data_IF_509964194820
#
_entry.id   IF_509964194820
#
_cell.length_a   1.000
_cell.length_b   1.000
_cell.length_c   1.000
_cell.angle_alpha   90.00
_cell.angle_beta   90.00
_cell.angle_gamma   90.00
#
_symmetry.space_group_name_H-M   'P 1'
#
loop_
_entity.id
_entity.type
_entity.pdbx_description
1 polymer ?
#
# COMPACT_ATOMS: atom_id res chain seq x y z
N UNK A 1 -19.82 13.01 -15.38
CA UNK A 1 -19.26 11.76 -15.05
C UNK A 1 -18.22 10.76 -16.10
N UNK A 2 -17.46 10.32 -15.31
CA UNK A 2 -16.42 9.55 -16.30
C UNK A 2 -17.06 7.91 -15.73
N UNK A 3 -16.69 7.76 -17.42
CA UNK A 3 -17.61 6.27 -17.62
C UNK A 3 -16.40 5.48 -17.54
N UNK A 4 -14.87 5.41 -16.82
CA UNK A 4 -14.01 5.05 -16.69
C UNK A 4 -13.35 4.84 -15.27
N UNK A 5 -13.02 4.00 -14.80
CA UNK A 5 -12.43 4.26 -13.23
C UNK A 5 -11.19 4.38 -13.30
N UNK A 6 -10.53 3.41 -14.31
CA UNK A 6 -9.17 4.15 -14.45
C UNK A 6 -8.24 3.86 -15.68
N UNK A 7 -7.13 4.33 -15.85
CA UNK A 7 -6.30 4.43 -16.80
C UNK A 7 -4.85 4.73 -16.84
N UNK A 8 -3.42 4.28 -16.88
CA UNK A 8 -2.60 4.12 -17.30
C UNK A 8 -1.91 3.48 -18.41
N UNK A 9 -0.90 4.75 -18.81
CA UNK A 9 0.44 3.74 -19.86
C UNK A 9 1.47 3.84 -18.81
N UNK A 10 2.13 2.51 -19.28
CA UNK A 10 3.16 1.69 -18.59
C UNK A 10 4.10 1.13 -19.11
N UNK A 11 5.01 0.63 -19.04
CA UNK A 11 5.76 -0.18 -19.16
C UNK A 11 6.50 -1.29 -18.14
N UNK A 12 7.01 -2.44 -18.48
CA UNK A 12 7.26 -3.55 -17.77
C UNK A 12 8.00 -4.62 -18.33
N UNK A 13 8.18 -5.89 -17.18
CA UNK A 13 8.86 -6.62 -18.00
C UNK A 13 7.84 -7.97 -17.86
N UNK A 14 8.31 -8.80 -18.71
CA UNK A 14 7.64 -9.85 -19.39
C UNK A 14 8.71 -11.41 -19.17
N UNK A 15 8.45 -12.67 -18.74
CA UNK A 15 9.28 -13.87 -19.11
C UNK A 15 9.44 -14.29 -20.35
N UNK A 16 9.96 -14.91 -20.79
CA UNK A 16 10.48 -16.02 -21.94
C UNK A 16 9.35 -16.58 -22.51
N UNK A 17 8.15 -16.64 -22.21
CA UNK A 17 6.55 -17.47 -22.15
C UNK A 17 5.90 -16.38 -22.50
N UNK A 18 6.28 -14.97 -22.58
CA UNK A 18 5.45 -13.86 -23.26
C UNK A 18 4.42 -13.30 -21.94
N UNK A 19 4.86 -13.90 -20.51
CA UNK A 19 4.05 -13.23 -19.23
C UNK A 19 4.43 -12.16 -18.79
N UNK A 20 3.62 -11.31 -18.31
CA UNK A 20 3.88 -9.92 -17.55
C UNK A 20 4.52 -10.57 -16.19
N UNK A 21 5.35 -10.16 -15.79
CA UNK A 21 6.06 -10.09 -14.13
C UNK A 21 6.23 -8.95 -13.34
N UNK A 22 5.88 -7.86 -14.28
CA UNK A 22 5.52 -6.87 -13.52
C UNK A 22 5.08 -5.44 -14.56
N UNK A 23 4.63 -4.78 -13.66
CA UNK A 23 4.11 -3.27 -15.12
C UNK A 23 4.57 -2.28 -13.94
N UNK A 24 5.15 -1.15 -14.45
CA UNK A 24 5.57 0.29 -13.86
C UNK A 24 4.54 1.44 -14.79
N UNK A 25 3.80 2.01 -13.93
CA UNK A 25 2.77 3.13 -14.24
C UNK A 25 2.96 4.47 -13.81
N UNK A 26 3.92 5.35 -14.20
CA UNK A 26 4.57 6.61 -13.67
C UNK A 26 3.07 7.63 -13.21
N UNK A 27 1.93 8.08 -13.92
CA UNK A 27 1.18 8.55 -13.83
C UNK A 27 -0.49 8.25 -14.48
N UNK A 28 -0.77 7.16 -13.39
CA UNK A 28 -1.79 6.44 -13.42
C UNK A 28 -3.14 7.63 -13.13
N UNK A 29 -4.22 7.31 -13.82
CA UNK A 29 -5.07 8.75 -13.62
C UNK A 29 -6.90 7.91 -13.28
N UNK A 30 -7.31 8.46 -11.97
CA UNK A 30 -8.47 8.24 -11.42
C UNK A 30 -9.60 8.54 -12.22
N UNK A 31 -10.67 7.61 -12.57
CA UNK A 31 -12.08 8.59 -13.29
C UNK A 31 -11.57 9.76 -14.00
N UNK A 32 -10.55 9.22 -15.27
CA UNK A 32 -10.50 9.89 -16.66
C UNK A 32 -10.89 10.80 -17.00
N UNK A 33 -10.96 11.75 -18.04
CA UNK A 33 -11.52 12.01 -18.65
C UNK A 33 -11.97 11.21 -19.60
N UNK A 34 -13.73 11.21 -20.06
CA UNK A 34 -13.83 10.23 -21.37
C UNK A 34 -13.07 10.20 -22.46
N UNK A 35 -12.79 11.45 -23.24
CA UNK A 35 -11.57 11.85 -24.59
C UNK A 35 -10.41 11.17 -24.28
N UNK A 36 -10.14 10.78 -23.26
CA UNK A 36 -8.63 10.25 -22.74
C UNK A 36 -8.92 9.10 -23.51
N UNK A 37 -9.53 7.91 -23.35
CA UNK A 37 -10.11 6.61 -23.98
C UNK A 37 -10.39 6.75 -24.96
N UNK A 38 -11.46 7.33 -25.49
CA UNK A 38 -12.45 7.49 -26.75
C UNK A 38 -11.61 7.75 -28.05
N UNK A 39 -10.43 9.12 -27.85
CA UNK A 39 -9.38 9.53 -29.30
C UNK A 39 -9.10 8.05 -29.77
N UNK A 40 -8.71 7.12 -28.80
CA UNK A 40 -7.80 6.41 -28.97
C UNK A 40 -8.18 5.01 -29.34
N UNK A 41 -9.80 4.73 -28.85
CA UNK A 41 -10.31 3.69 -29.35
C UNK A 41 -10.58 2.84 -29.81
N UNK A 42 -10.66 3.26 -31.43
CA UNK A 42 -10.59 3.12 -32.46
C UNK A 42 -9.31 2.07 -33.01
N UNK A 43 -8.09 2.90 -32.80
CA UNK A 43 -7.05 2.11 -33.36
C UNK A 43 -6.49 1.40 -32.81
N UNK A 44 -7.12 1.09 -31.44
CA UNK A 44 -6.63 0.27 -30.13
C UNK A 44 -7.08 -0.80 -30.36
N UNK A 45 -8.77 -1.10 -31.08
CA UNK A 45 -9.64 -2.17 -31.00
C UNK A 45 -10.00 -2.50 -29.87
N UNK A 46 -9.91 -1.17 -28.86
CA UNK A 46 -10.89 -1.56 -27.50
C UNK A 46 -12.39 -0.77 -27.86
N UNK A 47 -12.87 -2.78 -27.28
CA UNK A 47 -14.46 -2.38 -27.12
C UNK A 47 -15.27 -1.95 -26.12
N UNK A 48 -14.77 -2.11 -24.89
CA UNK A 48 -15.19 -1.66 -23.70
C UNK A 48 -14.20 -2.98 -22.65
N UNK A 49 -14.63 -2.29 -21.26
CA UNK A 49 -14.64 -3.29 -20.67
C UNK A 49 -13.13 -3.13 -19.51
N UNK A 50 -12.80 -4.13 -19.01
CA UNK A 50 -11.30 -3.51 -18.33
C UNK A 50 -10.71 -4.58 -19.33
N UNK A 51 -8.91 -3.80 -19.53
CA UNK A 51 -8.55 -4.44 -20.34
C UNK A 51 -6.83 -3.68 -20.22
N UNK A 52 -5.77 -4.76 -20.95
CA UNK A 52 -4.57 -4.02 -20.78
C UNK A 52 -4.17 -4.59 -22.08
N UNK A 53 -4.17 -3.81 -22.36
CA UNK A 53 -3.43 -3.61 -24.44
C UNK A 53 -2.17 -3.44 -24.69
N UNK A 54 -0.93 -3.97 -25.10
CA UNK A 54 0.39 -4.32 -25.42
C UNK A 54 0.40 -3.31 -26.72
N UNK A 55 0.91 -2.48 -26.75
CA UNK A 55 1.64 -1.35 -27.58
C UNK A 55 2.63 -1.34 -28.43
N UNK A 56 2.27 -1.41 -30.15
CA UNK A 56 2.93 -1.43 -30.64
C UNK A 56 3.70 0.23 -30.62
N UNK A 57 4.93 0.50 -31.48
CA UNK A 57 5.70 1.75 -31.18
C UNK A 57 4.57 2.65 -32.46
N UNK A 58 3.91 1.99 -33.26
CA UNK A 58 3.19 2.75 -34.23
C UNK A 58 1.74 3.79 -32.88
N UNK A 59 1.06 2.16 -32.41
CA UNK A 59 -0.29 2.75 -31.50
C UNK A 59 0.61 3.77 -30.35
N UNK A 60 1.85 3.49 -29.94
CA UNK A 60 1.84 4.70 -28.81
C UNK A 60 2.40 6.30 -29.88
N UNK A 61 3.03 6.04 -30.69
CA UNK A 61 3.02 6.77 -31.44
C UNK A 61 1.54 8.31 -31.89
N UNK A 62 0.40 7.05 -32.46
CA UNK A 62 -1.21 7.40 -32.47
C UNK A 62 -1.64 7.79 -31.14
N UNK A 63 -1.52 7.81 -30.16
CA UNK A 63 -2.00 7.61 -28.35
C UNK A 63 -1.27 9.27 -28.21
N UNK A 64 0.03 9.32 -28.32
CA UNK A 64 0.96 10.81 -28.26
C UNK A 64 0.30 11.79 -29.17
N UNK A 65 -0.16 11.27 -30.67
CA UNK A 65 -0.83 12.71 -30.96
C UNK A 65 -2.41 12.80 -30.68
N UNK A 66 -2.72 12.03 -30.63
CA UNK A 66 -4.22 12.13 -30.70
C UNK A 66 -4.76 12.73 -29.23
N UNK A 67 -3.86 12.20 -27.92
CA UNK A 67 -4.24 13.14 -26.81
C UNK A 67 -3.43 14.57 -26.66
N UNK A 68 -2.64 15.21 -27.54
CA UNK A 68 -2.32 16.27 -27.74
C UNK A 68 -2.88 16.91 -28.79
N UNK A 69 -3.51 16.50 -29.57
CA UNK A 69 -4.47 17.00 -30.54
C UNK A 69 -6.07 16.86 -29.49
N UNK A 70 -6.42 16.13 -28.48
CA UNK A 70 -7.60 16.51 -27.94
C UNK A 70 -7.35 17.42 -26.43
N UNK A 71 -6.13 17.94 -26.45
CA UNK A 71 -5.57 18.99 -25.67
C UNK A 71 -5.03 17.91 -23.88
N UNK A 72 -4.60 16.90 -24.29
CA UNK A 72 -3.93 16.44 -22.79
C UNK A 72 -2.76 15.87 -23.00
N UNK A 73 -2.32 17.19 -22.80
CA UNK A 73 -0.35 17.80 -23.47
C UNK A 73 0.33 16.90 -22.25
N UNK A 74 0.25 16.70 -20.94
CA UNK A 74 0.63 16.24 -19.74
C UNK A 74 0.38 14.55 -20.16
N UNK A 75 -0.61 13.72 -20.80
CA UNK A 75 -0.35 12.47 -20.95
C UNK A 75 0.42 12.05 -21.91
N UNK A 76 0.02 13.23 -23.37
CA UNK A 76 0.92 13.12 -24.66
C UNK A 76 2.54 12.90 -24.59
N UNK A 77 2.80 13.95 -23.36
CA UNK A 77 4.50 13.87 -22.86
C UNK A 77 4.93 12.59 -22.47
N UNK A 78 4.27 11.66 -21.77
CA UNK A 78 4.32 10.05 -21.04
C UNK A 78 3.99 9.44 -22.34
N UNK A 79 3.41 9.49 -23.24
CA UNK A 79 3.06 8.67 -24.79
C UNK A 79 4.42 9.16 -25.63
N UNK A 80 4.76 10.37 -25.66
CA UNK A 80 6.15 10.10 -26.39
C UNK A 80 7.25 9.70 -25.66
N UNK A 81 7.47 9.65 -24.60
CA UNK A 81 8.89 9.05 -23.08
C UNK A 81 8.54 7.54 -23.87
N UNK A 82 7.84 7.20 -24.08
CA UNK A 82 7.05 5.49 -23.70
C UNK A 82 7.91 4.84 -25.51
N UNK A 83 7.94 6.02 -26.47
CA UNK A 83 8.16 6.17 -27.88
C UNK A 83 10.12 5.17 -27.59
N UNK A 84 10.62 5.77 -27.18
CA UNK A 84 12.21 5.45 -26.70
C UNK A 84 11.99 4.12 -26.25
N UNK A 85 10.99 3.40 -25.38
CA UNK A 85 11.14 2.58 -24.32
C UNK A 85 11.49 0.91 -25.05
N UNK A 86 12.37 0.12 -24.46
CA UNK A 86 13.18 -0.78 -24.78
C UNK A 86 12.19 -2.20 -24.04
N UNK A 87 11.59 -2.08 -23.23
CA UNK A 87 10.58 -2.75 -22.63
C UNK A 87 8.79 -2.68 -23.35
N UNK A 88 8.35 -3.63 -23.06
CA UNK A 88 6.98 -4.01 -23.83
C UNK A 88 6.28 -2.77 -22.99
N UNK A 89 5.28 -2.28 -23.73
CA UNK A 89 4.72 -0.97 -23.00
C UNK A 89 3.17 -1.38 -23.20
N UNK A 90 2.24 -0.81 -22.06
CA UNK A 90 0.77 -1.98 -22.10
C UNK A 90 0.11 -0.19 -21.64
N UNK A 91 -0.63 -0.17 -22.10
CA UNK A 91 -2.09 0.74 -22.24
C UNK A 91 -3.46 -0.06 -21.08
N UNK A 92 -3.16 0.45 -19.67
CA UNK A 92 -4.33 -0.41 -18.80
C UNK A 92 -5.63 0.70 -18.78
N UNK A 93 -6.45 0.44 -19.27
CA UNK A 93 -7.69 0.73 -19.19
C UNK A 93 -9.09 -0.23 -18.20
N UNK A 94 -9.67 0.16 -17.11
CA UNK A 94 -10.34 -0.05 -16.34
C UNK A 94 -11.93 0.31 -16.07
N UNK A 95 -12.62 0.38 -17.22
CA UNK A 95 -13.93 0.97 -16.84
C UNK A 95 -14.51 0.73 -15.59
N UNK A 96 -14.53 -0.67 -14.86
CA UNK A 96 -15.02 -0.63 -13.84
C UNK A 96 -13.89 -1.16 -12.92
N UNK A 97 -14.56 -0.94 -11.08
CA UNK A 97 -13.29 -1.56 -10.27
C UNK A 97 -13.77 -3.12 -10.05
N UNK A 98 -14.02 -3.73 -10.69
CA UNK A 98 -13.71 -5.35 -11.10
C UNK A 98 -12.57 -6.17 -10.41
N UNK A 99 -12.71 -7.40 -10.19
CA UNK A 99 -11.90 -8.18 -9.83
C UNK A 99 -10.66 -7.91 -10.97
N UNK A 100 -9.35 -7.92 -11.04
CA UNK A 100 -8.33 -7.57 -12.04
C UNK A 100 -8.12 -9.30 -12.98
N UNK A 101 -8.35 -8.99 -13.94
CA UNK A 101 -8.07 -10.17 -14.56
C UNK A 101 -6.77 -10.68 -15.46
N UNK A 102 -5.60 -9.41 -15.13
CA UNK A 102 -4.40 -9.64 -15.51
C UNK A 102 -3.53 -9.23 -14.46
N UNK A 103 -1.88 -9.75 -14.66
CA UNK A 103 -1.25 -8.81 -13.89
C UNK A 103 -0.96 -7.37 -14.12
N UNK A 104 -1.25 -6.71 -15.21
CA UNK A 104 -1.47 -5.10 -15.45
C UNK A 104 -2.36 -4.39 -14.65
N UNK A 105 -3.56 -5.29 -14.95
CA UNK A 105 -4.50 -4.35 -13.93
C UNK A 105 -4.32 -4.91 -12.67
N UNK A 106 -3.89 -5.57 -12.14
CA UNK A 106 -3.71 -5.59 -10.86
C UNK A 106 -2.45 -4.68 -10.49
N UNK A 107 -1.37 -4.40 -11.11
CA UNK A 107 -0.25 -3.49 -10.91
C UNK A 107 -1.25 -1.67 -10.63
N UNK A 108 -1.92 -1.49 -11.89
CA UNK A 108 -2.66 -0.89 -11.83
C UNK A 108 -2.77 -0.22 -10.51
N UNK A 109 -3.67 -1.33 -10.10
CA UNK A 109 -4.49 -1.22 -8.93
C UNK A 109 -3.47 -1.04 -7.61
N UNK A 110 -2.38 -1.33 -7.54
CA UNK A 110 -1.68 -0.93 -6.70
C UNK A 110 -0.94 0.02 -6.99
N UNK A 111 -0.51 0.85 -7.90
CA UNK A 111 -0.77 2.53 -8.12
C UNK A 111 -0.54 2.95 -8.10
N UNK A 112 -2.73 3.02 -8.11
CA UNK A 112 -3.43 4.06 -7.09
C UNK A 112 -3.36 3.90 -5.77
N UNK A 113 -3.10 3.14 -5.37
CA UNK A 113 -3.30 3.32 -3.78
C UNK A 113 -1.44 4.05 -3.44
N UNK A 114 -0.67 3.81 -4.16
CA UNK A 114 0.60 4.19 -3.88
C UNK A 114 1.14 5.60 -4.10
N UNK A 115 0.36 6.03 -5.56
CA UNK A 115 -0.09 7.20 -5.65
C UNK A 115 -0.66 8.15 -5.13
N UNK A 116 -1.24 7.74 -3.91
CA UNK A 116 -2.55 8.07 -2.82
C UNK A 116 -3.37 8.99 -3.61
N UNK A 117 -3.97 7.71 -4.85
CA UNK A 117 -4.87 8.21 -5.73
C UNK A 117 -6.28 7.82 -4.79
N UNK A 118 -6.26 6.58 -4.23
CA UNK A 118 -7.09 5.70 -3.51
C UNK A 118 -6.51 5.50 -2.18
N UNK A 119 -7.05 5.48 -0.94
CA UNK A 119 -6.57 4.73 0.13
C UNK A 119 -7.06 3.16 0.20
N UNK A 120 -6.72 2.92 1.30
CA UNK A 120 -6.88 1.27 1.78
C UNK A 120 -8.08 0.62 1.35
N UNK A 121 -8.57 -0.32 0.59
CA UNK A 121 -9.78 -0.69 0.41
C UNK A 121 -10.64 0.13 -0.40
N UNK A 122 -9.65 0.86 -1.26
CA UNK A 122 -10.50 2.05 -2.14
C UNK A 122 -10.79 1.62 -3.05
N UNK A 123 -10.21 0.38 -3.62
CA UNK A 123 -9.94 -0.62 -5.24
C UNK A 123 -10.27 -2.30 -4.48
N UNK A 124 -10.67 -2.66 -5.39
CA UNK A 124 -10.90 -4.23 -5.43
C UNK A 124 -9.74 -4.73 -5.39
N UNK A 125 -9.12 -5.36 -5.23
CA UNK A 125 -8.16 -6.46 -4.91
C UNK A 125 -8.40 -7.87 -4.72
N UNK A 126 -9.75 -8.20 -4.84
CA UNK A 126 -9.68 -9.46 -4.47
C UNK A 126 -8.94 -10.31 -6.31
N UNK A 127 -9.07 -11.86 -5.76
CA UNK A 127 -7.77 -12.19 -6.63
C UNK A 127 -6.84 -12.09 -7.53
N UNK A 128 -6.78 -10.95 -6.99
CA UNK A 128 -5.19 -10.78 -7.49
C UNK A 128 -3.78 -11.49 -7.24
N UNK A 129 -3.93 -12.07 -5.77
CA UNK A 129 -2.68 -13.41 -5.36
C UNK A 129 -2.15 -14.51 -7.11
N UNK A 130 -2.88 -14.93 -7.67
CA UNK A 130 -2.88 -15.53 -8.41
C UNK A 130 -2.25 -15.16 -9.91
N UNK A 131 -2.43 -13.65 -10.04
CA UNK A 131 -1.92 -13.26 -10.69
C UNK A 131 -1.04 -12.38 -11.57
N UNK A 132 -0.10 -12.51 -9.85
CA UNK A 132 0.90 -12.04 -9.66
C UNK A 132 2.01 -13.52 -9.71
N UNK A 133 3.03 -13.13 -10.07
CA UNK A 133 3.75 -13.93 -10.28
C UNK A 133 4.89 -14.29 -8.84
N UNK A 134 5.74 -14.94 -8.50
CA UNK A 134 6.94 -15.13 -7.36
C UNK A 134 8.12 -14.60 -8.83
N UNK A 135 8.51 -13.31 -8.04
CA UNK A 135 9.62 -12.86 -9.19
C UNK A 135 11.09 -12.85 -7.86
N UNK A 136 11.87 -12.92 -8.85
CA UNK A 136 13.44 -13.01 -7.99
C UNK A 136 13.27 -11.26 -8.56
N UNK A 137 13.51 -10.34 -7.53
CA UNK A 137 14.03 -8.70 -7.68
C UNK A 137 15.37 -8.55 -8.14
N UNK A 138 15.54 -8.36 -8.39
CA UNK A 138 17.35 -8.08 -8.93
C UNK A 138 17.77 -6.88 -9.01
N UNK A 139 19.19 -6.52 -8.97
CA UNK A 139 19.76 -5.19 -9.23
C UNK A 139 19.37 -4.68 -11.04
N UNK A 140 18.79 -5.59 -11.62
CA UNK A 140 18.75 -5.57 -13.28
C UNK A 140 17.27 -5.77 -13.18
N UNK A 141 16.44 -5.13 -12.46
CA UNK A 141 15.38 -5.65 -12.21
C UNK A 141 14.22 -7.17 -12.35
N UNK A 142 13.42 -7.00 -12.65
CA UNK A 142 12.37 -8.25 -12.38
C UNK A 142 12.99 -9.57 -13.25
N UNK A 143 12.93 -10.33 -12.52
CA UNK A 143 13.76 -11.92 -13.25
C UNK A 143 12.54 -12.76 -12.93
N UNK A 144 12.24 -13.78 -14.15
CA UNK A 144 11.39 -14.95 -13.81
C UNK A 144 12.73 -16.08 -12.74
N UNK A 145 11.89 -16.21 -11.60
CA UNK A 145 12.49 -17.88 -11.46
C UNK A 145 12.96 -18.94 -12.02
N UNK A 146 12.06 -19.16 -13.18
CA UNK A 146 12.87 -20.41 -14.14
C UNK A 146 14.24 -19.89 -14.66
N UNK A 147 14.19 -18.46 -14.70
CA UNK A 147 15.12 -17.94 -16.01
C UNK A 147 16.79 -17.47 -14.92
N UNK A 148 16.13 -17.62 -13.61
CA UNK A 148 17.06 -16.67 -12.69
C UNK A 148 19.06 -17.94 -12.62
N UNK A 149 18.68 -19.10 -12.84
CA UNK A 149 19.66 -19.76 -12.84
C UNK A 149 20.55 -19.43 -13.84
N UNK A 150 19.99 -19.80 -15.07
CA UNK A 150 20.70 -19.18 -15.99
C UNK A 150 21.42 -17.78 -16.14
N UNK A 151 20.41 -16.71 -16.04
CA UNK A 151 20.54 -15.26 -16.02
C UNK A 151 22.07 -14.67 -14.98
N UNK A 152 22.01 -15.66 -13.95
CA UNK A 152 22.97 -15.43 -13.07
C UNK A 152 24.44 -16.22 -13.47
N UNK A 153 24.07 -17.28 -14.19
CA UNK A 153 25.43 -17.69 -14.42
C UNK A 153 26.11 -16.79 -15.56
N UNK A 154 25.08 -16.61 -16.70
CA UNK A 154 25.78 -15.50 -17.94
C UNK A 154 26.23 -14.25 -16.87
N UNK A 155 25.76 -14.02 -16.04
CA UNK A 155 26.30 -12.79 -15.57
C UNK A 155 27.72 -12.69 -15.08
N UNK A 156 28.12 -14.03 -14.24
CA UNK A 156 28.74 -14.47 -13.72
C UNK A 156 30.46 -14.67 -14.80
N UNK A 157 29.86 -15.56 -16.19
CA UNK A 157 30.66 -16.00 -16.98
C UNK A 157 31.03 -14.15 -17.69
N UNK A 158 30.54 -13.19 -17.21
CA UNK A 158 30.89 -11.62 -18.08
C UNK A 158 31.54 -10.98 -16.87
N UNK A 159 31.48 -11.85 -16.16
CA UNK A 159 32.88 -11.04 -14.76
C UNK A 159 31.39 -9.75 -13.78
N UNK A 160 30.10 -10.18 -13.88
CA UNK A 160 29.20 -9.34 -13.34
C UNK A 160 28.77 -10.41 -12.22
N UNK A 161 27.72 -9.43 -11.42
CA UNK A 161 27.00 -10.00 -9.99
C UNK A 161 25.54 -9.87 -10.45
N UNK A 162 24.55 -10.29 -11.03
CA UNK A 162 23.01 -10.30 -10.98
C UNK A 162 22.34 -10.56 -9.61
N UNK A 163 22.12 -9.83 -8.46
CA UNK A 163 22.42 -9.92 -7.58
C UNK A 163 21.28 -9.55 -7.06
N UNK A 164 19.85 -10.71 -5.92
CA UNK A 164 18.77 -11.08 -5.73
C UNK A 164 18.53 -10.28 -4.12
N UNK A 165 17.61 -9.01 -4.54
CA UNK A 165 17.50 -8.21 -3.35
C UNK A 165 16.05 -8.88 -2.42
N UNK A 166 15.21 -9.20 -3.44
CA UNK A 166 14.26 -10.00 -2.61
C UNK A 166 13.68 -11.29 -3.39
N UNK A 167 12.91 -12.28 -3.23
CA UNK A 167 11.77 -12.95 -4.19
C UNK A 167 10.39 -13.01 -3.43
N UNK A 168 9.80 -12.31 -3.97
CA UNK A 168 8.14 -12.01 -3.60
C UNK A 168 7.56 -11.84 -4.68
N UNK A 169 5.82 -12.14 -4.55
CA UNK A 169 4.69 -11.38 -5.32
C UNK A 169 4.84 -10.01 -5.50
N UNK A 170 5.06 -9.40 -4.47
CA UNK A 170 5.43 -7.65 -4.44
C UNK A 170 6.85 -7.25 -4.43
N UNK A 171 7.14 -6.39 -5.02
CA UNK A 171 8.08 -5.54 -5.28
C UNK A 171 8.15 -4.29 -3.88
N UNK A 172 9.05 -4.04 -3.87
CA UNK A 172 9.44 -2.41 -2.73
C UNK A 172 8.62 -1.69 -3.66
N UNK A 173 7.54 -0.62 -3.16
CA UNK A 173 7.70 0.57 -3.60
C UNK A 173 8.08 1.34 -4.14
N UNK A 174 9.40 2.26 -3.10
CA UNK A 174 9.82 2.68 -4.22
C UNK A 174 10.88 2.64 -5.31
N UNK A 175 11.23 1.49 -5.91
CA UNK A 175 11.25 1.10 -7.66
C UNK A 175 10.08 1.72 -8.26
N UNK A 176 9.01 2.04 -7.77
CA UNK A 176 7.67 2.23 -8.48
C UNK A 176 7.32 3.44 -8.52
N UNK A 177 7.12 4.17 -7.23
CA UNK A 177 6.38 5.51 -6.64
C UNK A 177 7.26 5.95 -5.23
N UNK A 178 8.02 7.21 -5.49
CA UNK A 178 8.41 7.55 -4.31
C UNK A 178 7.41 9.01 -4.27
N UNK A 179 6.78 8.41 -2.94
CA UNK A 179 5.48 9.86 -2.58
C UNK A 179 6.22 11.19 -2.23
N UNK A 180 5.89 12.20 -2.81
CA UNK A 180 5.84 13.33 -1.50
C UNK A 180 6.51 13.40 -0.26
N UNK A 181 7.28 13.98 0.40
CA UNK A 181 7.00 14.60 1.65
C UNK A 181 7.00 13.63 3.04
N UNK A 182 7.93 12.24 2.34
CA UNK A 182 7.96 11.18 3.49
C UNK A 182 9.33 10.63 3.53
N UNK A 183 9.64 10.07 4.46
CA UNK A 183 10.94 9.50 4.55
C UNK A 183 10.82 8.22 5.27
N UNK A 184 11.73 7.27 4.10
CA UNK A 184 11.96 5.64 4.37
C UNK A 184 13.08 5.14 4.77
N UNK A 185 13.49 4.52 5.52
CA UNK A 185 14.60 3.89 6.60
C UNK A 185 15.19 3.42 5.50
N UNK A 186 14.50 2.32 5.01
CA UNK A 186 14.25 0.75 4.69
C UNK A 186 13.19 0.73 3.94
N UNK A 187 13.57 0.62 2.68
CA UNK A 187 12.79 0.80 1.20
C UNK A 187 12.31 -0.74 1.00
N UNK A 188 12.60 -1.45 1.54
CA UNK A 188 12.56 -3.31 1.43
C UNK A 188 11.46 -3.26 2.31
N UNK A 189 11.09 -2.74 3.28
CA UNK A 189 9.73 -2.99 3.99
C UNK A 189 8.49 -2.30 3.81
N UNK A 190 8.53 -1.93 2.57
CA UNK A 190 7.35 -1.14 1.83
C UNK A 190 6.88 -1.68 0.98
N UNK A 191 5.58 -2.47 0.19
CA UNK A 191 5.25 -2.80 -0.66
C UNK A 191 4.88 -1.70 -1.66
N UNK A 192 4.48 -2.27 -2.78
CA UNK A 192 3.73 -1.46 -3.63
C UNK A 192 2.44 -1.86 -3.64
N UNK A 193 1.89 -0.83 -3.39
CA UNK A 193 0.21 -0.54 -2.94
C UNK A 193 0.03 -0.39 -1.52
N UNK A 194 0.93 0.25 -0.36
CA UNK A 194 1.25 0.87 0.31
C UNK A 194 0.73 1.72 0.16
N UNK A 195 -0.21 2.77 0.79
CA UNK A 195 -0.48 4.44 1.07
C UNK A 195 0.49 5.00 1.79
N UNK A 196 1.43 5.66 1.56
CA UNK A 196 2.31 6.67 2.76
C UNK A 196 1.82 8.02 2.71
N UNK A 197 1.00 8.35 3.53
CA UNK A 197 0.66 9.82 3.48
C UNK A 197 2.37 10.85 3.74
N UNK A 198 1.61 11.97 3.00
CA UNK A 198 2.49 13.20 3.53
C UNK A 198 3.35 12.96 5.11
N UNK A 199 4.32 13.93 5.52
CA UNK A 199 4.88 13.83 6.82
C UNK A 199 5.13 12.92 7.51
N UNK A 200 4.51 11.37 7.12
CA UNK A 200 5.16 9.80 7.27
C UNK A 200 6.83 9.69 7.18
N UNK A 201 6.95 9.41 8.94
CA UNK A 201 8.72 8.81 8.77
C UNK A 201 8.56 7.62 9.25
N UNK A 202 8.87 6.22 8.28
CA UNK A 202 8.75 4.87 8.46
C UNK A 202 10.55 4.72 8.24
N UNK A 203 10.95 4.21 9.99
CA UNK A 203 11.73 3.99 10.56
C UNK A 203 12.44 2.42 10.18
N UNK A 204 13.66 2.17 10.19
CA UNK A 204 14.38 0.56 9.22
C UNK A 204 13.31 -0.71 10.12
N UNK A 205 12.59 -0.39 11.05
CA UNK A 205 11.53 -1.48 11.76
C UNK A 205 10.67 -2.01 11.02
N UNK A 206 10.17 -0.35 10.84
CA UNK A 206 8.72 -0.19 10.11
C UNK A 206 8.71 -0.87 8.85
N UNK A 207 7.17 -1.48 8.99
CA UNK A 207 6.81 -2.30 7.81
C UNK A 207 5.91 -1.95 7.47
N UNK A 208 5.02 -1.69 6.14
CA UNK A 208 3.91 -1.09 5.73
C UNK A 208 3.91 -2.42 4.37
N UNK A 209 2.47 -2.83 4.35
CA UNK A 209 2.20 -4.23 3.30
C UNK A 209 1.25 -3.48 2.50
N UNK A 210 0.35 -3.96 1.63
CA UNK A 210 0.44 -3.27 0.28
C UNK A 210 -1.29 -3.20 0.70
N UNK A 211 -2.05 -2.44 0.15
CA UNK A 211 -3.59 -2.34 1.02
C UNK A 211 -3.51 -2.10 2.20
N UNK A 212 -2.82 -1.47 3.09
CA UNK A 212 -2.46 -0.76 3.85
C UNK A 212 -1.61 0.57 3.97
N UNK A 213 -1.67 1.11 5.02
CA UNK A 213 -0.64 2.87 4.72
C UNK A 213 -1.05 3.21 6.02
N UNK A 214 -1.00 4.79 6.25
CA UNK A 214 -1.08 6.08 7.23
C UNK A 214 -1.03 7.18 6.10
N UNK A 215 -2.15 7.55 7.20
CA UNK A 215 -2.86 9.29 6.57
C UNK A 215 -1.51 10.16 6.77
N UNK A 216 -0.64 9.99 7.75
CA UNK A 216 0.38 11.03 8.08
C UNK A 216 -0.19 12.52 8.32
N UNK A 217 0.98 13.40 9.21
CA UNK A 217 1.98 12.69 9.82
C UNK A 217 2.26 11.80 11.06
N UNK A 218 3.24 11.07 10.89
CA UNK A 218 3.70 9.72 11.69
C UNK A 218 4.83 9.38 11.96
N UNK A 219 4.94 8.48 12.94
CA UNK A 219 5.84 7.82 12.63
C UNK A 219 6.03 6.56 12.90
N UNK A 220 6.50 5.37 12.11
CA UNK A 220 5.67 3.92 12.02
C UNK A 220 7.88 3.09 12.16
N UNK A 221 7.82 2.68 13.21
CA UNK A 221 8.57 2.11 13.69
C UNK A 221 7.95 0.32 13.82
N UNK A 222 6.93 0.14 13.65
CA UNK A 222 5.96 -1.02 14.19
C UNK A 222 5.82 -1.82 12.51
N UNK A 223 5.08 -2.77 12.68
CA UNK A 223 4.41 -3.72 11.75
C UNK A 223 2.75 -2.87 11.00
N UNK A 224 2.58 -2.36 9.80
CA UNK A 224 1.21 -1.64 9.57
C UNK A 224 0.78 -3.20 8.70
N UNK A 225 -0.46 -4.06 8.97
CA UNK A 225 -0.53 -4.99 8.41
C UNK A 225 -1.43 -4.55 7.25
N UNK A 226 -1.46 -5.88 6.09
CA UNK A 226 -2.63 -5.99 5.17
C UNK A 226 -4.38 -5.57 5.61
N UNK A 227 -4.65 -4.81 4.67
CA UNK A 227 -6.08 -4.12 5.18
C UNK A 227 -6.01 -2.79 6.29
N UNK A 228 -4.65 -2.59 6.78
CA UNK A 228 -4.74 -1.54 8.25
C UNK A 228 -4.59 -0.39 7.61
N UNK A 229 -5.42 0.77 8.17
CA UNK A 229 -5.17 2.07 7.98
C UNK A 229 -4.95 2.78 9.43
N UNK A 230 -3.89 3.82 9.02
CA UNK A 230 -3.36 4.28 10.51
C UNK A 230 -3.70 6.06 10.17
N UNK A 231 -4.37 6.41 11.29
CA UNK A 231 -4.96 7.73 10.88
C UNK A 231 -3.82 8.73 11.40
N UNK A 232 -4.07 10.25 10.92
CA UNK A 232 -3.35 11.03 10.92
C UNK A 232 -2.73 11.35 12.72
N UNK A 233 -1.58 12.33 12.54
CA UNK A 233 -0.61 12.21 14.09
C UNK A 233 -0.14 10.84 14.66
N UNK A 234 -0.92 9.76 14.33
CA UNK A 234 -0.69 8.42 15.14
C UNK A 234 0.76 7.67 14.84
N UNK A 235 1.44 7.24 15.41
CA UNK A 235 2.84 6.25 16.19
C UNK A 235 2.14 4.87 16.10
N UNK A 236 3.52 4.45 15.67
CA UNK A 236 3.36 2.73 15.99
C UNK A 236 4.84 2.63 16.13
N UNK A 237 4.86 2.11 17.36
CA UNK A 237 6.13 2.49 18.33
C UNK A 237 7.14 1.05 17.40
N UNK A 238 8.18 1.44 18.18
CA UNK A 238 9.00 0.32 17.56
C UNK A 238 9.20 -1.33 17.81
N UNK A 239 8.84 -2.28 16.69
CA UNK A 239 8.12 -3.68 16.93
C UNK A 239 6.70 -3.77 17.30
N UNK A 240 5.98 -2.94 17.37
CA UNK A 240 4.56 -2.76 17.65
C UNK A 240 3.84 -3.24 16.22
N UNK A 241 2.82 -3.82 16.21
CA UNK A 241 2.30 -4.43 15.61
C UNK A 241 0.73 -4.52 15.38
N UNK A 242 0.02 -4.04 14.32
CA UNK A 242 -1.60 -4.35 13.92
C UNK A 242 -1.66 -5.94 13.49
N UNK A 243 -2.92 -6.54 14.23
CA UNK A 243 -3.23 -7.71 13.57
C UNK A 243 -4.15 -7.34 11.60
N UNK A 244 -3.15 -8.39 10.83
CA UNK A 244 -4.10 -8.22 9.79
C UNK A 244 -5.46 -8.64 9.44
N UNK A 245 -6.74 -7.80 8.44
CA UNK A 245 -7.87 -8.17 8.54
C UNK A 245 -8.12 -9.57 8.35
N UNK A 246 -7.40 -10.35 7.80
CA UNK A 246 -7.40 -11.69 7.58
C UNK A 246 -7.27 -12.47 8.41
N UNK A 247 -6.08 -12.23 9.03
CA UNK A 247 -5.98 -13.00 10.29
C UNK A 247 -6.40 -12.63 11.64
N UNK A 248 -7.48 -11.64 12.13
CA UNK A 248 -8.32 -11.25 13.00
C UNK A 248 -9.39 -12.66 13.02
N UNK A 249 -10.22 -13.62 12.35
CA UNK A 249 -10.89 -14.39 12.60
C UNK A 249 -12.38 -13.88 12.24
N UNK A 250 -12.42 -12.58 11.45
CA UNK A 250 -13.57 -11.94 11.42
C UNK A 250 -13.16 -11.07 10.08
N UNK A 251 -14.87 -10.85 9.69
CA UNK A 251 -14.98 -8.96 8.48
C UNK A 251 -14.30 -7.87 9.48
N UNK A 252 -13.35 -7.65 10.04
CA UNK A 252 -13.96 -6.59 10.83
C UNK A 252 -12.33 -5.73 10.75
N UNK A 253 -12.69 -4.54 10.12
CA UNK A 253 -11.13 -4.23 9.29
C UNK A 253 -10.47 -3.04 10.64
N UNK A 254 -9.17 -3.62 10.78
CA UNK A 254 -8.62 -3.19 12.23
C UNK A 254 -8.27 -1.72 11.14
N UNK A 255 -8.41 -0.59 12.36
CA UNK A 255 -8.01 0.66 11.76
C UNK A 255 -7.37 1.34 13.05
N UNK A 256 -6.80 2.29 12.82
CA UNK A 256 -6.21 3.43 14.31
C UNK A 256 -6.90 4.64 13.68
N UNK A 257 -7.46 5.57 14.48
CA UNK A 257 -7.96 7.02 13.92
C UNK A 257 -6.76 7.71 14.59
N UNK A 258 -6.94 9.01 14.76
CA UNK A 258 -6.29 10.14 14.55
C UNK A 258 -5.67 10.25 16.36
N UNK A 259 -3.91 10.39 16.14
CA UNK A 259 -3.32 10.91 17.30
C UNK A 259 -3.75 9.66 18.68
N UNK A 260 -3.11 8.29 17.74
CA UNK A 260 -3.16 7.39 18.77
C UNK A 260 -1.22 6.82 18.67
N UNK A 261 -1.50 6.12 19.76
CA UNK A 261 0.23 5.54 19.70
C UNK A 261 -0.05 3.93 20.08
N UNK A 262 0.68 3.28 19.11
CA UNK A 262 0.93 2.02 19.99
C UNK A 262 2.40 2.51 20.36
N UNK A 263 2.29 1.73 21.55
CA UNK A 263 4.04 1.63 22.50
C UNK A 263 4.52 0.83 22.03
N UNK A 264 6.03 0.40 22.52
CA UNK A 264 6.62 -0.23 21.89
C UNK A 264 6.75 -1.45 21.71
N UNK A 265 6.40 -2.93 20.84
CA UNK A 265 6.15 -3.97 21.12
C UNK A 265 5.10 -4.25 21.59
N UNK A 266 3.73 -3.14 21.43
CA UNK A 266 2.34 -3.08 21.42
C UNK A 266 2.01 -3.96 20.44
N UNK A 267 0.26 -4.27 20.77
CA UNK A 267 -0.22 -4.51 19.24
C UNK A 267 -1.60 -4.40 19.74
N UNK A 268 -2.97 -4.16 18.24
CA UNK A 268 -3.83 -4.51 18.47
C UNK A 268 -4.41 -5.12 17.31
N UNK A 269 -5.69 -6.21 17.58
CA UNK A 269 -6.21 -6.79 17.04
C UNK A 269 -7.96 -6.10 17.21
N UNK A 270 -8.41 -5.04 17.14
CA UNK A 270 -9.13 -4.43 17.53
C UNK A 270 -8.92 -3.33 17.03
N UNK A 271 -10.47 -2.69 15.89
CA UNK A 271 -9.89 -1.23 15.71
C UNK A 271 -10.28 0.06 16.81
N UNK A 272 -9.31 0.91 16.78
CA UNK A 272 -9.49 1.76 17.69
C UNK A 272 -9.71 3.43 17.20
N UNK A 273 -10.52 3.95 18.09
CA UNK A 273 -10.80 5.36 17.56
C UNK A 273 -9.83 6.55 17.87
N UNK A 274 -9.84 7.34 17.93
CA UNK A 274 -9.09 8.40 17.98
C UNK A 274 -8.57 8.82 19.17
N UNK A 275 -7.00 9.53 19.40
CA UNK A 275 -6.51 9.68 20.81
C UNK A 275 -6.25 8.37 21.92
N UNK A 276 -6.43 7.06 21.19
CA UNK A 276 -5.70 5.86 21.74
C UNK A 276 -4.71 5.38 21.77
N UNK A 277 -4.16 4.91 23.00
CA UNK A 277 -2.98 4.47 23.55
C UNK A 277 -2.86 3.09 23.79
N UNK A 278 -2.15 1.96 23.48
CA UNK A 278 -1.82 0.98 24.04
C UNK A 278 -0.23 0.90 24.53
N UNK A 279 -0.51 0.71 26.20
CA UNK A 279 1.25 0.68 26.37
C UNK A 279 2.13 -0.44 26.04
N UNK A 280 3.20 -0.22 26.34
CA UNK A 280 4.51 -0.70 25.61
C UNK A 280 4.28 -2.27 26.12
N UNK A 281 4.46 -3.22 25.10
CA UNK A 281 4.58 -4.74 25.67
C UNK A 281 2.98 -5.56 25.42
N UNK A 282 1.70 -4.15 25.22
CA UNK A 282 0.83 -4.90 25.59
C UNK A 282 0.15 -5.10 23.86
N UNK A 283 -0.23 -6.56 24.27
CA UNK A 283 -0.91 -7.16 23.04
C UNK A 283 -2.72 -7.21 23.36
N UNK A 284 -3.37 -6.26 22.16
CA UNK A 284 -4.72 -6.46 22.71
C UNK A 284 -5.64 -7.19 21.44
N UNK A 285 -6.70 -8.40 21.89
CA UNK A 285 -7.00 -8.78 20.67
C UNK A 285 -8.51 -8.83 21.32
N UNK A 286 -9.27 -9.16 20.14
CA UNK A 286 -10.60 -8.87 20.28
C UNK A 286 -11.48 -9.95 21.30
N UNK A 287 -10.47 -11.14 21.93
CA UNK A 287 -11.45 -11.84 23.43
C UNK A 287 -10.63 -11.36 24.59
N UNK A 288 -9.77 -10.53 24.35
CA UNK A 288 -8.70 -9.55 25.50
C UNK A 288 -10.05 -8.92 26.53
N UNK A 289 -9.89 -9.71 27.59
CA UNK A 289 -11.00 -9.04 29.00
C UNK A 289 -9.90 -7.96 29.60
N UNK A 290 -11.08 -6.79 29.79
CA UNK A 290 -10.64 -5.46 29.82
C UNK A 290 -11.56 -4.57 31.39
N UNK A 291 -10.41 -4.44 31.95
CA UNK A 291 -10.96 -3.93 33.23
C UNK A 291 -11.37 -2.32 32.64
N UNK A 292 -12.83 -2.08 32.93
CA UNK A 292 -12.75 -0.64 32.88
C UNK A 292 -12.47 0.02 34.21
N UNK A 293 -11.90 1.21 33.83
CA UNK A 293 -11.84 1.97 35.61
C UNK A 293 -12.06 3.13 35.85
N UNK A 294 -12.90 3.59 36.32
CA UNK A 294 -13.49 4.93 36.90
C UNK A 294 -12.26 5.96 36.89
N UNK A 295 -12.07 7.45 37.37
CA UNK A 295 -11.78 8.26 37.72
C UNK A 295 -10.72 8.27 38.84
N UNK A 296 -11.26 6.99 40.09
CA UNK A 296 -11.03 7.05 40.94
C UNK A 296 -10.04 5.83 40.96
N UNK A 297 -9.99 5.07 39.82
CA UNK A 297 -9.04 4.15 39.97
C UNK A 297 -9.64 2.64 40.02
N UNK A 298 -10.77 2.49 40.44
CA UNK A 298 -11.50 0.91 40.85
C UNK A 298 -12.08 0.77 39.69
N UNK A 299 -12.17 -0.69 39.49
CA UNK A 299 -12.90 -1.39 38.43
C UNK A 299 -14.32 -1.20 38.45
N UNK A 300 -14.65 -0.52 37.16
CA UNK A 300 -16.42 -0.65 36.90
C UNK A 300 -16.82 -1.57 36.78
N UNK A 301 -16.06 -2.19 35.61
CA UNK A 301 -16.94 -3.74 34.78
C UNK A 301 -15.68 -4.30 34.01
N UNK A 302 -16.03 -5.13 33.69
CA UNK A 302 -14.81 -5.84 33.28
C UNK A 302 -15.66 -7.05 31.40
N UNK A 303 -14.80 -6.37 30.62
CA UNK A 303 -15.64 -5.97 28.92
C UNK A 303 -14.38 -7.28 28.04
N UNK A 304 -14.99 -7.51 27.05
CA UNK A 304 -14.63 -8.04 25.87
C UNK A 304 -13.56 -6.75 25.51
N UNK A 305 -12.14 -6.99 25.15
CA UNK A 305 -11.66 -5.62 23.74
C UNK A 305 -12.37 -5.33 22.44
N UNK A 306 -13.35 -6.01 22.00
CA UNK A 306 -14.14 -6.37 20.87
C UNK A 306 -15.13 -5.23 21.58
N UNK A 307 -15.94 -5.17 22.63
CA UNK A 307 -17.07 -4.20 22.73
C UNK A 307 -16.09 -2.89 23.45
N UNK A 308 -14.98 -2.79 23.12
CA UNK A 308 -14.49 -0.78 22.91
C UNK A 308 -14.30 -0.73 21.30
N UNK A 309 -13.94 -1.64 20.65
CA UNK A 309 -13.74 -1.19 19.13
C UNK A 309 -14.23 -0.12 18.71
N UNK A 310 -13.10 0.88 18.20
CA UNK A 310 -14.07 1.90 17.65
C UNK A 310 -14.21 3.26 18.46
N UNK A 311 -13.97 2.87 19.86
CA UNK A 311 -13.84 3.85 20.75
C UNK A 311 -12.71 4.80 20.69
N UNK A 312 -13.15 6.20 20.92
CA UNK A 312 -11.85 7.09 21.14
C UNK A 312 -11.72 6.98 22.64
N UNK A 313 -10.57 7.82 22.63
CA UNK A 313 -9.71 8.44 24.15
C UNK A 313 -9.50 7.88 25.07
N UNK A 314 -9.31 6.13 24.79
CA UNK A 314 -8.76 4.71 25.24
C UNK A 314 -7.40 4.77 25.92
N UNK A 315 -7.19 4.72 27.12
CA UNK A 315 -5.70 3.82 27.26
C UNK A 315 -5.70 2.76 28.08
N UNK A 316 -5.55 1.82 27.33
CA UNK A 316 -5.08 0.58 27.62
C UNK A 316 -3.31 0.19 27.95
N UNK A 317 -3.46 -0.64 29.45
CA UNK A 317 -2.61 -0.43 30.03
C UNK A 317 -2.59 -1.96 30.89
N UNK A 318 -1.37 -2.50 31.65
CA UNK A 318 -1.36 -3.98 32.21
C UNK A 318 -0.87 -3.40 33.72
N UNK A 319 -2.15 -4.05 34.52
CA UNK A 319 -1.77 -3.67 36.37
C UNK A 319 -0.50 -4.76 36.36
N UNK A 320 0.59 -4.31 36.71
CA UNK A 320 2.03 -5.13 36.89
C UNK A 320 1.85 -5.96 38.12
N UNK A 321 0.93 -5.96 39.18
CA UNK A 321 0.65 -6.17 40.08
C UNK A 321 -0.08 -7.83 40.12
N UNK A 322 -0.80 -7.39 39.22
CA UNK A 322 -1.79 -8.83 38.82
C UNK A 322 -1.71 -9.25 37.28
N UNK A 323 -1.27 -8.46 36.80
CA UNK A 323 -1.27 -8.26 35.35
C UNK A 323 -2.57 -8.50 34.63
N UNK A 324 -3.68 -7.91 35.15
CA UNK A 324 -5.23 -7.14 34.72
C UNK A 324 -4.97 -6.59 33.41
N UNK A 325 -5.22 -6.45 32.52
CA UNK A 325 -5.41 -5.75 30.98
C UNK A 325 -6.54 -4.67 31.47
N UNK A 326 -6.12 -3.65 31.74
CA UNK A 326 -6.96 -2.16 32.40
C UNK A 326 -7.90 -1.09 31.11
N UNK A 327 -8.41 -1.00 31.56
CA UNK A 327 -8.89 0.34 30.00
C UNK A 327 -9.24 1.82 30.83
N UNK A 328 -9.00 3.08 30.75
CA UNK A 328 -8.86 3.94 31.22
C UNK A 328 -9.35 5.10 30.30
N UNK A 329 -9.84 6.42 30.79
CA UNK A 329 -9.78 7.55 29.40
C UNK A 329 -8.40 8.66 29.61
N UNK A 330 -8.10 8.33 28.42
CA UNK A 330 -6.73 8.72 27.68
C UNK A 330 -6.32 10.24 27.68
N UNK A 331 -6.83 11.34 28.63
CA UNK A 331 -6.53 12.48 29.27
C UNK A 331 -4.80 12.74 29.33
N UNK A 332 -3.58 11.97 29.54
CA UNK A 332 -2.37 12.62 29.35
C UNK A 332 -1.25 12.35 28.17
N UNK A 333 -1.96 11.17 27.22
CA UNK A 333 -1.13 10.83 26.43
C UNK A 333 -1.46 11.49 25.17
N UNK A 334 -2.45 12.86 24.58
CA UNK A 334 -2.83 13.93 24.24
C UNK A 334 -1.66 14.60 24.27
N UNK A 335 -0.96 15.29 25.29
CA UNK A 335 0.18 16.47 25.23
C UNK A 335 1.77 15.35 24.64
N UNK A 336 1.73 13.83 25.09
CA UNK A 336 3.03 13.59 24.88
C UNK A 336 2.67 13.61 22.99
N UNK A 337 1.67 13.51 22.50
CA UNK A 337 1.64 12.95 21.41
C UNK A 337 2.06 14.55 20.61
N UNK A 338 1.55 15.31 20.73
CA UNK A 338 1.72 17.05 20.53
C UNK A 338 3.10 17.27 20.49
N UNK A 339 3.68 17.17 21.63
CA UNK A 339 5.28 16.97 21.79
C UNK A 339 6.34 16.75 20.80
N UNK A 340 6.11 15.00 20.42
CA UNK A 340 7.14 14.58 19.79
C UNK A 340 6.61 15.32 18.21
N UNK A 341 5.24 15.68 18.07
CA UNK A 341 5.38 15.69 16.34
C UNK A 341 5.76 16.98 16.28
N UNK A 342 6.66 18.29 17.31
CA UNK A 342 6.60 19.51 16.67
C UNK A 342 8.05 19.36 16.33
N UNK A 343 8.67 18.64 16.05
CA UNK A 343 10.24 18.09 15.71
C UNK A 343 10.42 16.86 14.67
N UNK A 344 9.35 16.79 14.28
CA UNK A 344 9.54 16.31 12.90
C UNK A 344 9.24 16.95 11.47
#
# INVERSE_FOLDING_TARGET
MSNYFAIALGCGTKNRNDNWLEVYYPDPAINPDNKLVEVIREELGYEGGNAAIELTHRQIQHIAREWREAGFEHEASYAVAFQESESPVVLTVLETDAEPASTPEAYLKLHLISHRLVKPHGVNLSGMFPLLPNVAWTNEGAVDLEELQERQLMARLNGKVLSVNSVDKFPKMTDYVVPAGVRIADTSRVRLGAYVGEGTTIMHEGFINFNAGTEGPGMIEGRISAGVFVGKGSDIGGGASTMGTLSGGGNIIISLGEGCLLGANAGTGIPLGDRCTIEAGLYITAGSKVQLMDDKGEVVETVKARDLAGKSDLLFRRNTTNGAVQCLTNKSAIALNEELHKHN
#
